data_IF_525272549996
#
_entry.id   IF_525272549996
#
_cell.length_a   1.000
_cell.length_b   1.000
_cell.length_c   1.000
_cell.angle_alpha   90.00
_cell.angle_beta   90.00
_cell.angle_gamma   90.00
#
_symmetry.space_group_name_H-M   'P 1'
#
loop_
_entity.id
_entity.type
_entity.pdbx_description
1 polymer ?
#
# COMPACT_ATOMS: atom_id res chain seq x y z
N UNK A 1 -9.77 0.67 4.56
CA UNK A 1 -8.66 1.26 4.41
C UNK A 1 -7.70 1.89 3.65
N UNK A 2 -7.31 3.50 3.10
CA UNK A 2 -6.12 3.97 2.33
C UNK A 2 -5.61 4.52 3.23
N UNK A 3 -4.05 4.49 3.28
CA UNK A 3 -3.88 4.81 4.33
C UNK A 3 -2.38 5.47 3.55
N UNK A 4 -1.99 6.72 4.40
CA UNK A 4 -0.53 7.40 3.32
C UNK A 4 0.08 8.28 4.74
N UNK A 5 1.37 8.62 4.87
CA UNK A 5 1.56 9.76 5.78
C UNK A 5 2.00 11.15 4.90
N UNK A 6 1.67 12.16 5.48
CA UNK A 6 1.75 13.37 5.10
C UNK A 6 3.20 14.30 5.94
N UNK A 7 3.72 13.74 6.75
CA UNK A 7 5.02 14.16 7.09
C UNK A 7 6.63 14.19 6.52
N UNK A 8 7.51 14.36 6.81
CA UNK A 8 9.03 13.99 6.19
C UNK A 8 9.80 14.24 6.96
N UNK A 9 10.95 13.53 6.67
CA UNK A 9 12.68 13.92 7.19
C UNK A 9 12.54 15.40 7.79
N UNK A 10 13.20 15.60 8.02
CA UNK A 10 13.60 17.64 8.10
C UNK A 10 14.94 17.63 6.84
N UNK A 11 15.29 16.61 6.67
CA UNK A 11 16.42 16.73 5.21
C UNK A 11 15.60 17.39 3.83
N UNK A 12 14.17 16.83 3.90
CA UNK A 12 13.80 16.53 1.95
C UNK A 12 12.35 16.64 2.38
N UNK A 13 11.80 17.73 1.52
CA UNK A 13 10.39 18.37 1.33
C UNK A 13 9.34 17.25 1.19
N UNK A 14 9.53 16.26 0.68
CA UNK A 14 8.70 14.65 0.84
C UNK A 14 7.68 14.89 -0.14
N UNK A 15 8.44 15.05 -1.45
CA UNK A 15 7.29 15.31 -2.54
C UNK A 15 6.82 13.88 -3.16
N UNK A 16 7.95 12.82 -2.82
CA UNK A 16 7.65 11.40 -3.07
C UNK A 16 7.41 10.47 -2.24
N UNK A 17 8.02 10.97 -0.80
CA UNK A 17 7.97 9.91 0.80
C UNK A 17 6.97 11.18 1.47
N UNK A 18 6.17 11.86 1.47
CA UNK A 18 5.15 10.88 1.23
C UNK A 18 3.49 11.60 0.44
N UNK A 19 3.82 12.50 -0.07
CA UNK A 19 2.78 13.37 -0.61
C UNK A 19 2.39 13.09 -1.57
N UNK A 20 3.18 12.67 -3.14
CA UNK A 20 2.41 11.28 -3.80
C UNK A 20 1.40 10.59 -3.72
N UNK A 21 1.76 10.11 -2.24
CA UNK A 21 0.72 8.97 -1.84
C UNK A 21 -0.72 10.07 -0.98
N UNK A 22 -0.25 11.32 -0.47
CA UNK A 22 -1.36 12.13 -0.21
C UNK A 22 -2.50 12.92 -1.55
N UNK A 23 -1.47 13.15 -2.60
CA UNK A 23 -1.91 13.47 -3.91
C UNK A 23 -3.18 12.67 -4.63
N UNK A 24 -2.96 10.99 -4.20
CA UNK A 24 -3.72 9.68 -4.97
C UNK A 24 -4.38 9.73 -4.28
N UNK A 25 -4.72 9.72 -2.50
CA UNK A 25 -5.48 9.81 -1.99
C UNK A 25 -6.60 10.73 -2.08
N UNK A 26 -5.80 11.89 -1.95
CA UNK A 26 -7.52 12.94 -2.20
C UNK A 26 -8.05 13.12 -3.65
N UNK A 27 -7.32 12.22 -4.63
CA UNK A 27 -7.78 12.16 -6.55
C UNK A 27 -9.00 10.92 -5.99
N UNK A 28 -8.36 9.51 -5.60
CA UNK A 28 -9.23 8.31 -5.33
C UNK A 28 -10.40 8.95 -4.46
N UNK A 29 -10.70 9.72 -3.31
CA UNK A 29 -11.75 10.35 -2.73
C UNK A 29 -12.96 11.08 -3.86
N UNK A 30 -11.80 12.02 -4.60
CA UNK A 30 -12.77 13.13 -5.57
C UNK A 30 -13.33 11.43 -6.46
N UNK A 31 -12.51 10.28 -6.95
CA UNK A 31 -13.64 9.44 -7.85
C UNK A 31 -14.74 8.74 -7.34
N UNK A 32 -14.28 8.41 -6.08
CA UNK A 32 -15.09 7.61 -5.19
C UNK A 32 -16.83 8.33 -5.08
N UNK A 33 -16.52 9.69 -4.95
CA UNK A 33 -17.17 10.00 -4.40
C UNK A 33 -18.41 10.48 -5.28
N UNK A 34 -17.76 10.23 -6.91
CA UNK A 34 -18.89 9.94 -7.82
C UNK A 34 -19.50 8.58 -8.41
N UNK A 35 -19.07 7.57 -7.58
CA UNK A 35 -19.27 6.26 -7.72
C UNK A 35 -20.24 5.88 -6.79
N UNK A 36 -21.07 6.91 -5.98
CA UNK A 36 -22.06 6.41 -4.39
C UNK A 36 -23.01 5.78 -5.21
N UNK A 37 -23.72 5.29 -4.69
CA UNK A 37 -23.46 4.09 -3.54
C UNK A 37 -22.44 3.12 -3.48
N UNK A 38 -21.24 3.60 -2.48
CA UNK A 38 -20.21 2.24 -2.17
C UNK A 38 -20.91 0.47 -2.16
N UNK A 39 -20.10 0.20 -1.94
CA UNK A 39 -20.43 -1.40 -1.26
C UNK A 39 -20.69 -1.31 -0.17
N UNK A 40 -19.21 -0.89 0.33
CA UNK A 40 -18.67 -0.97 1.68
C UNK A 40 -18.35 0.81 1.87
N UNK A 41 -17.80 0.99 3.40
CA UNK A 41 -17.36 2.12 3.70
C UNK A 41 -15.95 2.55 2.99
N UNK A 42 -15.50 2.98 2.60
CA UNK A 42 -13.51 3.55 2.44
C UNK A 42 -13.67 4.75 3.33
N UNK A 43 -12.33 4.49 4.28
CA UNK A 43 -11.76 5.51 4.89
C UNK A 43 -10.65 6.01 4.28
N UNK A 44 -10.27 6.65 4.56
CA UNK A 44 -9.03 7.82 3.80
C UNK A 44 -8.16 8.23 5.43
N UNK A 45 -7.36 7.73 5.30
CA UNK A 45 -6.08 7.98 7.14
C UNK A 45 -5.07 8.82 6.02
N UNK A 46 -4.82 10.29 6.99
CA UNK A 46 -3.93 10.41 6.87
C UNK A 46 -3.06 10.72 8.37
N UNK A 47 -1.82 10.32 8.05
CA UNK A 47 -0.97 9.81 9.12
C UNK A 47 0.00 10.92 9.42
N UNK A 48 0.32 11.53 10.77
CA UNK A 48 1.84 12.65 11.12
C UNK A 48 2.58 11.70 11.23
N UNK A 49 3.40 11.88 11.63
CA UNK A 49 4.83 11.10 12.62
C UNK A 49 4.99 9.52 12.04
N UNK A 50 5.24 9.40 11.14
CA UNK A 50 5.90 8.34 10.57
C UNK A 50 7.08 7.74 10.48
N UNK A 51 7.87 9.34 10.33
CA UNK A 51 9.52 9.44 9.90
C UNK A 51 10.22 9.16 11.63
N UNK A 52 9.13 9.52 12.46
CA UNK A 52 9.83 9.55 13.64
C UNK A 52 9.11 8.66 14.59
N UNK A 53 9.00 7.65 14.51
CA UNK A 53 8.11 6.12 14.85
C UNK A 53 6.68 5.82 14.56
N UNK A 54 5.99 6.35 13.24
CA UNK A 54 4.57 5.80 13.20
C UNK A 54 4.03 6.46 13.99
N UNK A 55 3.72 7.10 14.52
CA UNK A 55 3.52 8.06 15.57
C UNK A 55 1.63 8.11 15.38
N UNK A 56 1.17 8.48 14.05
CA UNK A 56 -0.01 8.62 13.78
C UNK A 56 -1.03 7.52 13.82
N UNK A 57 -0.37 6.46 12.68
CA UNK A 57 -0.49 5.05 12.85
C UNK A 57 -0.96 4.04 13.98
N UNK A 58 -0.18 4.75 15.19
CA UNK A 58 -0.43 3.96 16.47
C UNK A 58 -1.42 4.64 17.44
N UNK A 59 -1.24 5.84 17.28
CA UNK A 59 -2.68 6.56 17.40
C UNK A 59 -3.87 6.27 17.49
N UNK A 60 -4.19 6.46 15.82
CA UNK A 60 -4.90 5.99 14.86
C UNK A 60 -5.75 4.71 16.08
N UNK A 61 -4.58 3.23 15.71
CA UNK A 61 -5.27 1.70 16.38
C UNK A 61 -5.25 1.68 17.59
N UNK A 62 -4.47 2.98 18.44
CA UNK A 62 -4.78 2.63 19.95
C UNK A 62 -6.35 3.47 20.22
N UNK A 63 -6.54 4.34 19.81
CA UNK A 63 -7.25 5.55 20.25
C UNK A 63 -9.31 5.84 19.49
N UNK A 64 -9.40 5.28 18.38
CA UNK A 64 -9.90 5.64 17.70
C UNK A 64 -11.02 4.56 16.96
N UNK A 65 -12.12 4.21 17.63
CA UNK A 65 -12.66 3.45 17.24
C UNK A 65 -13.39 2.60 15.68
N UNK A 66 -12.99 3.67 14.42
CA UNK A 66 -12.98 2.79 13.56
C UNK A 66 -11.94 1.82 13.15
N UNK A 67 -10.95 2.07 13.69
CA UNK A 67 -9.96 1.25 13.63
C UNK A 67 -10.13 -0.67 13.90
N UNK A 68 -11.35 -0.58 14.53
CA UNK A 68 -11.90 -1.99 15.04
C UNK A 68 -13.30 -2.30 13.24
N UNK A 69 -13.49 -1.22 12.85
CA UNK A 69 -14.45 -1.58 11.48
C UNK A 69 -13.32 -1.86 10.17
N UNK A 70 -11.96 -1.71 10.01
CA UNK A 70 -11.05 -1.90 9.51
C UNK A 70 -10.68 -3.39 8.57
N UNK A 71 -11.37 -3.91 7.85
CA UNK A 71 -11.21 -5.55 7.14
C UNK A 71 -9.75 -5.16 6.41
N UNK A 72 -9.24 -4.69 5.80
CA UNK A 72 -7.92 -4.22 5.03
C UNK A 72 -7.65 -3.11 5.34
N UNK A 73 -6.28 -3.01 4.61
CA UNK A 73 -5.30 -1.31 4.76
C UNK A 73 -5.04 -1.46 3.56
N UNK A 74 -4.78 -0.60 2.97
CA UNK A 74 -3.86 -0.42 1.53
C UNK A 74 -2.78 0.87 1.46
N UNK A 75 -2.04 0.70 2.01
CA UNK A 75 -0.88 1.41 2.39
C UNK A 75 0.05 2.07 1.10
N UNK A 76 0.24 3.38 0.75
CA UNK A 76 0.85 3.94 0.16
C UNK A 76 2.23 4.26 0.51
N UNK A 77 3.43 4.00 -0.12
CA UNK A 77 5.03 4.77 0.45
C UNK A 77 5.59 4.69 -0.60
N UNK A 78 6.92 5.88 -0.66
CA UNK A 78 7.79 5.81 -1.79
C UNK A 78 9.02 5.68 -1.35
N UNK A 79 10.18 4.90 -1.79
CA UNK A 79 11.40 4.88 -1.01
C UNK A 79 12.53 5.20 -2.55
N UNK A 80 11.89 6.30 -3.38
CA UNK A 80 12.40 6.78 -4.44
C UNK A 80 11.32 7.81 -5.35
N UNK A 81 11.92 8.15 -6.12
CA UNK A 81 11.32 9.35 -6.73
C UNK A 81 10.31 9.12 -8.04
N UNK A 82 10.55 7.49 -8.29
CA UNK A 82 10.52 7.13 -9.96
C UNK A 82 10.06 5.56 -9.85
N UNK A 83 9.88 4.90 -10.68
CA UNK A 83 9.39 3.26 -11.17
C UNK A 83 8.13 3.06 -10.84
N UNK A 84 8.17 1.40 -10.89
CA UNK A 84 6.14 1.45 -11.38
C UNK A 84 6.27 1.26 -9.51
N UNK A 85 4.62 0.82 -9.15
CA UNK A 85 4.47 1.13 -8.20
C UNK A 85 4.44 -0.73 -7.89
N UNK A 86 5.47 -1.30 -6.75
CA UNK A 86 5.57 -2.30 -6.09
C UNK A 86 4.91 -2.65 -4.85
N UNK A 87 3.57 -3.79 -4.53
CA UNK A 87 4.01 -4.10 -3.60
C UNK A 87 4.49 -4.88 -3.18
N UNK A 88 5.17 -4.39 -2.10
CA UNK A 88 6.32 -4.91 -1.42
C UNK A 88 6.33 -5.37 -0.14
N UNK A 89 4.79 -5.50 0.57
CA UNK A 89 5.02 -5.99 2.37
C UNK A 89 3.34 -6.10 1.76
N UNK A 90 3.28 -7.08 2.88
CA UNK A 90 1.54 -7.99 2.82
C UNK A 90 1.68 -8.55 4.27
N UNK A 91 0.01 -8.72 5.02
CA UNK A 91 -0.03 -9.49 6.20
C UNK A 91 0.57 -10.85 5.91
N UNK A 92 0.41 -11.92 7.12
CA UNK A 92 0.04 -13.21 6.87
C UNK A 92 -1.27 -13.59 6.59
N UNK A 93 -1.39 -14.57 5.75
CA UNK A 93 -2.83 -15.14 5.38
C UNK A 93 -3.29 -14.40 4.37
N UNK A 94 -2.01 -14.49 3.26
CA UNK A 94 -2.36 -12.96 2.00
C UNK A 94 -3.48 -13.54 0.77
N UNK A 95 -3.59 -14.83 0.76
CA UNK A 95 -3.96 -15.52 -0.56
C UNK A 95 -5.02 -15.23 -1.24
N UNK A 96 -6.19 -14.41 -0.70
CA UNK A 96 -6.91 -13.83 -0.89
C UNK A 96 -6.92 -12.63 -1.69
N UNK A 97 -5.65 -11.65 -0.45
CA UNK A 97 -5.59 -10.64 -1.20
C UNK A 97 -4.68 -10.38 -2.46
N UNK A 98 -3.68 -11.66 -2.01
CA UNK A 98 -3.35 -11.68 -3.38
C UNK A 98 -3.80 -11.96 -5.21
N UNK A 99 -5.00 -13.00 -4.66
CA UNK A 99 -6.47 -13.14 -5.27
C UNK A 99 -6.71 -11.83 -5.68
N UNK A 100 -7.44 -11.27 -5.02
CA UNK A 100 -8.04 -9.80 -5.61
C UNK A 100 -6.56 -8.50 -6.35
N UNK A 101 -5.79 -9.05 -5.86
CA UNK A 101 -4.64 -8.00 -6.76
C UNK A 101 -4.40 -8.61 -8.00
N UNK A 102 -4.41 -9.96 -7.99
CA UNK A 102 -4.58 -10.76 -9.69
C UNK A 102 -5.52 -10.15 -10.20
N UNK A 103 -7.04 -10.12 -9.81
CA UNK A 103 -8.08 -10.02 -10.70
C UNK A 103 -8.15 -8.31 -11.08
N UNK A 104 -7.95 -7.41 -9.97
CA UNK A 104 -8.04 -6.30 -9.67
C UNK A 104 -6.71 -5.16 -10.50
N UNK A 105 -6.05 -5.63 -10.67
CA UNK A 105 -4.73 -4.71 -10.89
C UNK A 105 -4.76 -4.45 -12.87
N UNK A 106 -4.29 -3.59 -13.08
CA UNK A 106 -3.61 -3.41 -14.57
C UNK A 106 -2.17 -3.36 -14.08
N UNK A 107 -0.94 -3.91 -15.10
CA UNK A 107 0.18 -3.89 -14.86
C UNK A 107 0.38 -4.32 -13.50
N UNK A 108 0.37 -5.20 -12.71
CA UNK A 108 0.56 -5.38 -11.11
C UNK A 108 2.34 -5.57 -11.11
N UNK A 109 2.96 -4.88 -9.92
CA UNK A 109 4.34 -5.23 -9.66
C UNK A 109 4.06 -5.85 -8.63
N UNK A 110 4.99 -7.64 -7.92
CA UNK A 110 4.63 -7.96 -6.98
C UNK A 110 5.57 -9.24 -6.92
N UNK A 111 5.92 -9.59 -5.89
CA UNK A 111 6.67 -10.72 -5.91
C UNK A 111 6.69 -11.40 -4.21
N UNK A 112 6.54 -12.26 -3.96
CA UNK A 112 6.64 -13.26 -2.45
C UNK A 112 8.29 -12.99 -1.95
N UNK A 113 8.85 -12.90 -3.44
CA UNK A 113 10.59 -12.23 -3.05
C UNK A 113 11.00 -10.96 -2.45
N UNK A 114 9.89 -10.16 -2.95
CA UNK A 114 10.23 -8.40 -2.60
C UNK A 114 9.86 -8.90 -1.16
N UNK A 115 9.03 -9.23 -0.38
CA UNK A 115 8.09 -9.40 0.83
C UNK A 115 9.14 -9.96 1.55
N UNK A 116 9.80 -11.22 1.34
CA UNK A 116 11.05 -11.98 1.80
C UNK A 116 12.10 -10.81 2.98
N UNK A 117 12.26 -10.01 1.28
CA UNK A 117 13.55 -9.09 1.66
C UNK A 117 12.99 -7.69 2.29
N UNK A 118 12.20 -7.65 2.10
CA UNK A 118 11.35 -6.46 2.55
C UNK A 118 11.67 -6.87 4.14
N UNK A 119 10.91 -8.05 4.76
CA UNK A 119 10.85 -8.63 5.82
C UNK A 119 12.10 -8.79 6.82
N UNK A 120 13.52 -9.13 6.26
CA UNK A 120 14.57 -9.19 6.58
C UNK A 120 15.28 -8.23 6.86
N UNK A 121 14.94 -6.65 6.04
CA UNK A 121 15.60 -5.61 6.44
C UNK A 121 14.69 -4.77 7.34
N UNK A 122 15.66 -4.57 8.53
CA UNK A 122 14.84 -3.57 9.60
C UNK A 122 14.37 -2.24 9.49
N UNK A 123 13.25 -2.46 8.96
CA UNK A 123 12.61 -1.50 8.43
C UNK A 123 10.99 -1.61 8.71
N UNK A 124 10.08 -0.06 8.61
CA UNK A 124 8.71 -0.76 9.32
C UNK A 124 8.24 0.67 8.45
N UNK A 125 6.54 0.18 8.03
CA UNK A 125 5.24 1.70 7.95
C UNK A 125 4.38 1.51 8.32
N UNK A 126 3.71 2.69 8.18
CA UNK A 126 2.39 2.17 8.82
C UNK A 126 2.09 1.11 8.74
N UNK A 127 1.76 0.19 7.80
CA UNK A 127 1.03 -0.85 7.71
C UNK A 127 1.75 -1.95 8.89
N UNK A 128 3.21 -1.65 9.13
CA UNK A 128 3.55 -2.61 10.63
C UNK A 128 2.37 -2.45 11.22
N UNK A 129 2.11 -1.10 11.85
CA UNK A 129 1.58 -1.10 13.19
C UNK A 129 -0.01 -1.69 12.74
N UNK A 130 -0.87 -1.58 11.49
CA UNK A 130 -1.80 -2.32 11.50
C UNK A 130 -1.52 -3.43 11.72
N UNK A 131 -0.69 -4.44 11.03
CA UNK A 131 -0.67 -5.87 10.85
C UNK A 131 -0.09 -6.09 12.51
N UNK A 132 0.27 -5.39 13.19
CA UNK A 132 0.44 -5.59 14.52
C UNK A 132 -0.84 -5.99 15.46
N UNK A 133 -1.84 -5.11 14.90
CA UNK A 133 -3.39 -5.14 15.19
C UNK A 133 -4.14 -6.15 14.99
N UNK A 134 -3.47 -7.03 13.82
CA UNK A 134 -4.48 -8.13 13.25
C UNK A 134 -4.94 -7.69 11.82
N UNK A 135 -4.74 -6.84 11.75
CA UNK A 135 -5.14 -5.88 10.42
C UNK A 135 -4.77 -6.69 9.35
N UNK A 136 -5.49 -6.84 8.37
CA UNK A 136 -4.82 -7.07 6.88
C UNK A 136 -4.39 -6.25 6.07
N UNK A 137 -3.57 -6.36 4.90
CA UNK A 137 -3.11 -5.52 4.24
C UNK A 137 -2.25 -5.72 3.04
N UNK A 138 -2.08 -4.45 2.39
CA UNK A 138 -1.21 -4.16 1.47
C UNK A 138 0.16 -3.10 1.14
N UNK A 139 1.12 -3.03 1.22
CA UNK A 139 1.83 -2.07 1.04
C UNK A 139 2.18 -1.97 -0.55
N UNK A 140 2.29 -0.33 -1.12
CA UNK A 140 2.74 -0.18 -2.10
C UNK A 140 3.64 1.19 -2.22
N UNK A 141 4.72 0.91 -2.89
CA UNK A 141 5.97 1.83 -3.20
C UNK A 141 6.59 1.77 -5.13
N UNK A 142 6.85 3.19 -5.08
CA UNK A 142 7.67 3.24 -6.15
C UNK A 142 9.59 3.33 -5.92
N UNK A 143 10.14 2.60 -6.02
CA UNK A 143 11.34 2.57 -5.48
C UNK A 143 12.70 2.89 -6.60
N UNK A 144 12.33 3.10 -7.89
CA UNK A 144 13.51 4.07 -8.71
C UNK A 144 14.09 4.95 -7.53
N UNK A 145 15.61 5.63 -8.36
CA UNK A 145 15.89 6.90 -7.52
C UNK A 145 16.40 6.51 -6.40
N UNK A 146 16.61 5.25 -5.22
CA UNK A 146 16.93 5.43 -4.01
C UNK A 146 17.61 6.71 -2.88
N UNK A 147 18.67 6.91 -3.92
CA UNK A 147 19.48 7.89 -3.26
C UNK A 147 19.02 9.17 -3.31
N UNK A 148 17.52 9.41 -3.99
CA UNK A 148 16.97 10.88 -3.47
C UNK A 148 15.68 10.54 -2.43
N UNK A 149 16.00 9.50 -2.18
CA UNK A 149 14.79 9.48 -0.69
C UNK A 149 15.58 10.19 0.33
N UNK A 150 15.00 10.75 1.18
CA UNK A 150 15.32 11.56 2.49
C UNK A 150 16.32 12.39 2.02
N UNK A 151 16.47 13.11 1.09
CA UNK A 151 16.99 13.86 0.44
C UNK A 151 16.27 15.31 0.05
N UNK A 152 17.12 16.30 0.22
CA UNK A 152 16.65 17.42 -0.94
C UNK A 152 16.36 17.61 -1.81
N UNK A 153 16.22 16.50 -2.36
CA UNK A 153 16.51 16.04 -4.03
C UNK A 153 15.05 15.32 -3.72
N UNK A 154 13.91 15.15 -2.77
CA UNK A 154 12.71 14.59 -2.73
C UNK A 154 11.66 15.67 -3.25
N UNK A 155 11.99 16.55 -4.24
CA UNK A 155 11.23 17.42 -4.80
C UNK A 155 10.24 17.16 -5.90
N UNK A 156 9.11 17.95 -5.90
CA UNK A 156 8.57 18.19 -6.62
C UNK A 156 8.67 18.15 -8.44
N UNK A 157 10.34 18.45 -8.59
CA UNK A 157 10.92 18.66 -9.87
C UNK A 157 11.41 17.55 -10.01
N UNK A 158 11.99 16.50 -9.02
CA UNK A 158 12.41 15.25 -9.36
C UNK A 158 11.50 14.52 -9.35
N UNK A 159 10.14 13.89 -8.68
CA UNK A 159 9.26 13.35 -8.94
C UNK A 159 8.47 12.61 -10.31
N UNK A 160 8.71 11.65 -10.39
CA UNK A 160 8.12 10.76 -11.97
C UNK A 160 6.67 10.83 -11.81
N UNK A 161 5.75 11.61 -12.34
CA UNK A 161 4.66 11.71 -12.67
C UNK A 161 3.71 10.54 -12.67
N UNK A 162 4.34 9.58 -14.01
CA UNK A 162 4.28 8.52 -14.43
C UNK A 162 4.05 7.19 -13.25
N UNK A 163 5.40 7.42 -12.17
CA UNK A 163 5.25 6.67 -10.77
C UNK A 163 4.01 6.69 -9.92
N UNK A 164 3.53 8.08 -9.87
CA UNK A 164 2.52 8.89 -9.04
C UNK A 164 1.23 8.15 -9.83
N UNK A 165 1.00 8.53 -11.11
CA UNK A 165 0.20 7.40 -11.62
C UNK A 165 -0.22 6.19 -11.20
N UNK A 166 0.81 5.73 -11.76
CA UNK A 166 0.82 3.77 -11.41
C UNK A 166 0.28 3.69 -10.30
N UNK A 167 1.18 4.05 -8.76
CA UNK A 167 0.59 4.01 -7.27
C UNK A 167 -0.92 4.77 -7.71
N UNK A 168 -0.98 5.62 -7.75
CA UNK A 168 -2.28 5.87 -7.53
C UNK A 168 -3.74 4.74 -8.75
N UNK A 169 -3.48 5.04 -9.66
CA UNK A 169 -4.13 3.91 -10.34
C UNK A 169 -4.07 2.29 -9.42
N UNK A 170 -3.14 1.59 -9.08
CA UNK A 170 -3.34 0.46 -8.16
C UNK A 170 -4.03 0.91 -7.19
N UNK A 171 -3.73 1.81 -5.78
CA UNK A 171 -4.87 1.97 -4.86
C UNK A 171 -6.23 1.88 -5.41
N UNK A 172 -6.70 2.87 -6.46
CA UNK A 172 -7.97 2.50 -6.63
C UNK A 172 -9.06 1.53 -7.30
N UNK A 173 -7.86 0.73 -8.40
CA UNK A 173 -8.24 -0.64 -8.52
C UNK A 173 -8.21 -1.40 -7.50
N UNK A 174 -7.05 -1.50 -6.68
CA UNK A 174 -7.46 -2.49 -5.44
C UNK A 174 -8.54 -2.10 -4.83
N UNK A 175 -8.81 -1.30 -4.65
CA UNK A 175 -10.13 -0.63 -3.60
C UNK A 175 -11.65 -1.04 -4.35
N UNK A 176 -11.62 -0.74 -6.02
CA UNK A 176 -12.56 -1.37 -6.44
C UNK A 176 -12.96 -2.80 -6.70
N UNK A 177 -11.39 -3.66 -6.70
CA UNK A 177 -11.73 -4.70 -6.34
C UNK A 177 -12.49 -5.12 -5.25
N UNK A 178 -12.00 -4.98 -3.96
CA UNK A 178 -12.27 -4.98 -2.76
C UNK A 178 -13.80 -4.70 -2.66
N UNK A 179 -14.25 -3.89 -2.74
CA UNK A 179 -15.48 -3.32 -3.06
C UNK A 179 -16.59 -4.14 -3.68
N UNK A 180 -15.99 -4.84 -4.91
CA UNK A 180 -16.53 -5.58 -5.67
C UNK A 180 -16.72 -7.01 -4.91
N UNK A 181 -15.75 -7.49 -4.60
CA UNK A 181 -15.35 -8.97 -3.88
C UNK A 181 -16.42 -9.46 -3.21
N UNK A 182 -16.86 -10.63 -3.46
CA UNK A 182 -17.22 -11.48 -2.29
C UNK A 182 -16.05 -11.14 -1.12
N UNK A 183 -16.62 -10.44 0.45
CA UNK A 183 -15.57 -9.97 1.47
C UNK A 183 -15.05 -12.18 2.18
N UNK A 184 -14.01 -12.12 2.23
CA UNK A 184 -13.57 -13.15 2.88
C UNK A 184 -12.29 -12.54 4.22
N UNK A 185 -12.54 -12.71 5.29
CA UNK A 185 -11.45 -12.68 5.96
C UNK A 185 -10.13 -13.02 5.64
N UNK A 186 -9.44 -12.01 5.63
CA UNK A 186 -8.01 -12.48 5.10
C UNK A 186 -7.16 -12.72 6.11
N UNK A 187 -7.13 -12.57 7.28
CA UNK A 187 -6.74 -13.19 8.40
C UNK A 187 -6.84 -14.59 8.95
N UNK A 188 -7.90 -15.25 8.20
CA UNK A 188 -8.57 -16.61 8.45
C UNK A 188 -7.42 -17.26 6.80
N UNK A 189 -6.99 -17.28 6.31
CA UNK A 189 -6.21 -17.81 4.51
C UNK A 189 -5.10 -18.22 5.07
N UNK A 190 -4.84 -18.74 4.30
CA UNK A 190 -3.18 -19.44 3.95
C UNK A 190 -2.08 -18.32 3.32
N UNK A 191 -0.77 -18.64 3.74
CA UNK A 191 0.19 -17.42 2.58
C UNK A 191 -0.25 -17.98 0.96
N UNK A 192 0.13 -17.26 0.33
CA UNK A 192 0.53 -17.79 -1.03
C UNK A 192 1.78 -17.42 -1.46
N UNK A 193 2.59 -18.46 -2.20
CA UNK A 193 3.72 -18.07 -2.88
C UNK A 193 3.05 -17.15 -4.39
N UNK A 194 3.43 -15.92 -4.91
CA UNK A 194 3.47 -15.05 -6.16
C UNK A 194 4.46 -14.58 -6.60
N UNK A 195 4.32 -14.11 -8.22
CA UNK A 195 5.22 -13.37 -8.57
C UNK A 195 4.51 -12.97 -10.04
N UNK A 196 4.41 -11.49 -10.04
CA UNK A 196 3.79 -10.91 -11.48
C UNK A 196 4.63 -11.59 -12.59
N UNK A 197 4.45 -11.87 -13.85
CA UNK A 197 5.10 -11.92 -15.01
C UNK A 197 4.83 -10.95 -15.79
N UNK A 198 6.43 -9.70 -15.98
CA UNK A 198 6.28 -8.72 -16.71
C UNK A 198 5.56 -7.55 -16.41
N UNK A 199 4.64 -7.70 -15.66
CA UNK A 199 3.46 -6.75 -15.25
C UNK A 199 2.39 -7.30 -15.87
N UNK A 200 1.96 -8.00 -16.62
CA UNK A 200 1.17 -8.64 -17.12
C UNK A 200 -0.18 -8.80 -15.98
N UNK A 201 0.03 -10.05 -15.42
CA UNK A 201 -0.28 -10.85 -14.60
C UNK A 201 0.17 -11.56 -13.23
N UNK A 202 -0.50 -11.87 -12.25
CA UNK A 202 0.05 -12.55 -10.88
C UNK A 202 0.13 -13.97 -11.23
N UNK A 203 1.14 -14.61 -11.44
CA UNK A 203 0.93 -16.44 -10.52
C UNK A 203 0.65 -16.33 -9.24
N UNK A 204 0.15 -17.09 -8.92
CA UNK A 204 -0.03 -17.64 -7.52
C UNK A 204 -0.33 -19.00 -7.18
N UNK A 205 0.45 -19.66 -6.03
CA UNK A 205 -0.18 -21.06 -5.97
C UNK A 205 0.26 -21.26 -4.26
N UNK A 206 -0.67 -21.86 -3.62
CA UNK A 206 -0.61 -22.07 -1.91
C UNK A 206 0.96 -22.62 -1.82
N UNK A 207 1.17 -21.80 -0.68
CA UNK A 207 2.64 -22.22 0.31
C UNK A 207 2.60 -23.72 0.61
N UNK A 208 3.48 -24.39 0.45
CA UNK A 208 4.17 -25.63 0.40
C UNK A 208 3.89 -26.65 -0.61
N UNK A 209 3.31 -26.26 -1.60
CA UNK A 209 3.64 -26.76 -2.69
C UNK A 209 4.34 -25.89 -3.61
N UNK A 210 5.11 -27.00 -4.34
CA UNK A 210 6.15 -26.78 -5.42
C UNK A 210 5.14 -26.55 -6.92
N UNK A 211 5.28 -25.43 -7.64
CA UNK A 211 4.86 -25.63 -9.29
C UNK A 211 5.41 -26.72 -9.48
#
# INVERSE_FOLDING_TARGET
LLACHYDSVAAGPGASDDAAAVASLIEIASILMRETPLARPVFLLFTDGEEVGLVGARGFVRFNEIADQIGVVINLEARGNSGGSLMFETSEGNSWLVEQMAQGLDRPMSSSAYVSIYRAMPNSSDLTVFMKRGLSGLNFAFIGNPKQYHTPLDDTGNLDLGSLQHQGNHALAMTRQLLLSEWTDPSSQKDAIYTDLGAHFILSWPEGRSP
#
